data_IF_725454010457
#
_entry.id   IF_725454010457
#
_cell.length_a   1.000
_cell.length_b   1.000
_cell.length_c   1.000
_cell.angle_alpha   90.00
_cell.angle_beta   90.00
_cell.angle_gamma   90.00
#
_symmetry.space_group_name_H-M   'P 1'
#
loop_
_entity.id
_entity.type
_entity.pdbx_description
1 polymer ?
#
# COMPACT_ATOMS: atom_id res chain seq x y z
N UNK A 1 8.90 -23.90 -14.50
CA UNK A 1 7.79 -23.71 -13.42
C UNK A 1 8.18 -21.93 -13.15
N UNK A 2 7.30 -21.41 -13.21
CA UNK A 2 6.96 -19.50 -12.59
C UNK A 2 7.28 -19.52 -10.89
N UNK A 3 8.05 -19.68 -10.52
CA UNK A 3 8.19 -19.37 -8.75
C UNK A 3 7.12 -18.20 -8.64
N UNK A 4 6.21 -18.74 -7.39
CA UNK A 4 5.35 -17.22 -6.98
C UNK A 4 6.25 -16.27 -6.31
N UNK A 5 6.61 -14.85 -6.95
CA UNK A 5 6.92 -14.04 -6.10
C UNK A 5 6.21 -13.09 -5.64
N UNK A 6 6.76 -13.40 -4.54
CA UNK A 6 5.81 -12.52 -3.02
C UNK A 6 6.16 -11.33 -3.48
N UNK A 7 5.01 -10.50 -3.24
CA UNK A 7 4.77 -8.81 -3.43
C UNK A 7 4.00 -8.39 -2.18
N UNK A 8 4.85 -7.14 -1.68
CA UNK A 8 4.09 -6.29 -0.74
C UNK A 8 2.95 -5.68 -0.86
N UNK A 9 1.87 -5.62 -0.39
CA UNK A 9 1.01 -4.21 0.03
C UNK A 9 0.73 -3.00 1.43
N UNK A 10 0.03 -2.34 1.28
CA UNK A 10 -0.17 -1.20 2.16
C UNK A 10 -1.50 -1.01 2.25
N UNK A 11 -2.21 -2.11 3.68
CA UNK A 11 -3.29 -2.09 3.81
C UNK A 11 -3.67 -0.75 4.29
N UNK A 12 -4.54 0.65 4.42
CA UNK A 12 -5.09 1.79 5.24
C UNK A 12 -5.86 0.87 5.43
N UNK A 13 -5.80 1.18 7.76
CA UNK A 13 -6.30 0.77 8.17
C UNK A 13 -7.11 2.26 8.92
N UNK A 14 -6.40 3.27 8.99
CA UNK A 14 -7.36 4.47 9.18
C UNK A 14 -6.25 5.74 8.83
N UNK A 15 -7.03 7.15 9.03
CA UNK A 15 -6.49 8.12 8.22
C UNK A 15 -7.23 9.12 9.13
N UNK A 16 -6.54 9.60 10.24
CA UNK A 16 -7.09 10.92 10.49
C UNK A 16 -7.13 11.89 10.39
N UNK A 17 -6.15 12.73 9.20
CA UNK A 17 -6.21 13.68 8.07
C UNK A 17 -7.06 13.27 6.84
N UNK A 18 -7.65 13.83 6.74
CA UNK A 18 -9.14 13.93 5.48
C UNK A 18 -8.04 14.39 4.60
N UNK A 19 -7.50 15.18 4.56
CA UNK A 19 -6.34 16.11 3.24
C UNK A 19 -5.37 14.61 2.58
N UNK A 20 -5.08 13.26 2.97
CA UNK A 20 -4.48 12.61 2.42
C UNK A 20 -5.52 12.14 1.75
N UNK A 21 -4.75 11.52 0.61
CA UNK A 21 -4.77 10.90 -0.91
C UNK A 21 -5.43 9.41 -0.50
N UNK A 22 -5.07 8.96 0.74
CA UNK A 22 -5.72 7.98 0.83
C UNK A 22 -6.87 7.74 2.18
N UNK A 23 -7.59 9.06 2.12
CA UNK A 23 -8.10 9.20 3.47
C UNK A 23 -9.40 8.47 3.09
N UNK A 24 -10.38 8.55 1.53
CA UNK A 24 -11.59 7.54 1.09
C UNK A 24 -11.14 6.18 1.14
N UNK A 25 -9.78 5.57 1.44
CA UNK A 25 -9.34 3.99 0.91
C UNK A 25 -9.07 3.09 2.02
N UNK A 26 -9.63 3.53 3.56
CA UNK A 26 -9.75 2.59 4.57
C UNK A 26 -9.85 1.19 4.08
N UNK A 27 -9.34 0.28 4.54
CA UNK A 27 -9.69 -1.23 4.27
C UNK A 27 -9.24 -1.68 2.56
N UNK A 28 -9.09 -1.24 1.71
CA UNK A 28 -7.70 -1.27 0.54
C UNK A 28 -6.88 -1.18 0.65
N UNK A 29 -6.06 -1.95 -0.32
CA UNK A 29 -4.56 -1.96 -0.63
C UNK A 29 -3.78 -1.73 -1.23
N UNK A 30 -2.45 -1.34 -1.18
CA UNK A 30 -1.88 -0.44 -2.30
C UNK A 30 -0.55 -1.03 -2.46
N UNK A 31 0.16 -0.75 -3.41
CA UNK A 31 1.53 -1.73 -3.92
C UNK A 31 2.55 -0.82 -2.74
N UNK A 32 3.21 -1.85 -2.19
CA UNK A 32 4.47 -1.15 -1.36
C UNK A 32 5.68 -1.07 -2.11
N UNK A 33 5.92 -0.04 -2.65
CA UNK A 33 6.82 0.05 -3.84
C UNK A 33 8.71 0.48 -2.63
N UNK A 34 8.63 0.90 -1.70
CA UNK A 34 10.23 1.28 -1.02
C UNK A 34 9.41 1.50 0.79
N UNK A 35 10.04 1.99 1.73
CA UNK A 35 10.45 2.30 2.83
C UNK A 35 11.10 3.61 2.56
N UNK A 36 10.55 4.98 3.23
CA UNK A 36 11.25 6.27 3.46
C UNK A 36 11.06 6.93 4.94
N UNK A 37 11.14 6.00 5.95
CA UNK A 37 11.44 6.41 6.64
C UNK A 37 9.67 6.29 8.01
N UNK A 38 9.27 7.43 7.68
CA UNK A 38 8.37 7.80 8.47
C UNK A 38 6.78 7.48 7.49
N UNK A 39 6.98 7.31 6.07
CA UNK A 39 6.13 6.82 5.09
C UNK A 39 6.37 5.68 4.16
N UNK A 40 5.32 5.10 4.01
CA UNK A 40 5.92 4.24 2.69
C UNK A 40 5.84 5.01 1.63
N UNK A 41 6.65 4.79 0.37
CA UNK A 41 6.33 5.27 -1.21
C UNK A 41 4.85 4.02 -1.61
N UNK A 42 4.64 4.53 -2.10
CA UNK A 42 3.27 3.46 -2.65
C UNK A 42 2.57 4.06 -4.49
N UNK A 43 1.69 3.68 -5.20
CA UNK A 43 1.27 3.93 -6.30
C UNK A 43 -0.63 4.46 -5.94
N UNK A 44 -0.84 5.49 -6.45
CA UNK A 44 -2.56 5.51 -6.10
C UNK A 44 -3.27 5.04 -7.26
N UNK A 45 -4.88 5.26 -7.29
CA UNK A 45 -5.41 4.82 -7.86
C UNK A 45 -5.17 5.47 -9.93
N UNK A 46 -4.57 6.79 -9.52
CA UNK A 46 -4.65 7.03 -11.44
C UNK A 46 -3.15 6.82 -11.67
N UNK A 47 -2.30 6.15 -10.92
CA UNK A 47 -0.78 5.77 -11.39
C UNK A 47 0.29 6.45 -10.81
N UNK A 48 0.16 7.27 -10.38
CA UNK A 48 1.04 8.27 -9.64
C UNK A 48 1.71 7.60 -8.13
N UNK A 49 3.36 8.11 -8.25
CA UNK A 49 3.76 7.89 -7.06
C UNK A 49 3.51 8.91 -6.22
N UNK A 50 2.94 8.57 -4.57
CA UNK A 50 2.33 8.88 -3.66
C UNK A 50 2.89 7.89 -2.31
N UNK A 51 2.34 8.59 -1.12
CA UNK A 51 3.13 8.37 0.28
C UNK A 51 1.92 8.21 1.20
N UNK A 52 2.22 7.01 1.95
CA UNK A 52 1.22 6.73 3.05
C UNK A 52 1.93 6.24 4.58
N UNK A 53 1.14 7.09 5.61
CA UNK A 53 2.15 6.79 6.38
C UNK A 53 2.13 5.90 6.76
N UNK A 54 3.03 5.39 8.11
CA UNK A 54 3.35 4.26 8.17
C UNK A 54 2.06 3.40 9.66
N UNK A 55 1.86 4.83 10.17
CA UNK A 55 0.88 4.87 11.18
C UNK A 55 -0.57 4.43 10.77
N UNK A 56 -0.62 5.00 9.28
CA UNK A 56 -2.28 4.46 8.89
C UNK A 56 -2.18 3.12 8.19
N UNK A 57 -1.03 2.58 7.70
CA UNK A 57 -1.43 0.87 7.20
C UNK A 57 -0.71 0.20 7.69
N UNK A 58 -0.73 -1.23 7.30
CA UNK A 58 -0.28 -2.42 8.02
C UNK A 58 0.41 -2.64 6.53
N UNK A 59 1.68 -3.27 6.35
CA UNK A 59 2.17 -4.45 4.96
C UNK A 59 1.71 -5.48 5.27
N UNK A 60 1.29 -6.17 3.93
CA UNK A 60 0.67 -7.43 3.75
C UNK A 60 0.94 -8.35 2.82
N UNK A 61 1.38 -8.98 2.82
CA UNK A 61 1.68 -10.38 1.83
C UNK A 61 0.57 -10.71 0.87
N UNK A 62 0.63 -10.14 -0.08
CA UNK A 62 0.18 -10.08 -1.37
C UNK A 62 0.32 -11.68 -2.38
N UNK A 63 -0.04 -12.54 -2.26
CA UNK A 63 0.29 -13.84 -2.54
C UNK A 63 -1.10 -14.14 -4.07
N UNK A 64 -0.46 -13.60 -5.50
CA UNK A 64 -0.74 -14.07 -6.34
C UNK A 64 -1.45 -15.51 -6.57
N UNK A 65 -3.05 -15.61 -6.67
CA UNK A 65 -3.23 -17.15 -7.28
C UNK A 65 -2.59 -17.33 -8.06
N UNK A 66 -2.09 -18.74 -8.48
CA UNK A 66 -1.61 -19.84 -9.30
C UNK A 66 -2.30 -19.48 -10.83
N UNK A 67 -1.73 -19.18 -11.70
CA UNK A 67 -2.56 -18.70 -13.19
C UNK A 67 -2.93 -20.16 -13.80
#
# INVERSE_FOLDING_TARGET
MAQPSTRFGLKIIRCPDAMRWYSSHIGETFPLLADFGDEFKSREPEGYVNFIQKGDCEVVELTQPAS
#
